data_IF_703114342481
#
_entry.id   IF_703114342481
#
_cell.length_a   1.000
_cell.length_b   1.000
_cell.length_c   1.000
_cell.angle_alpha   90.00
_cell.angle_beta   90.00
_cell.angle_gamma   90.00
#
_symmetry.space_group_name_H-M   'P 1'
#
loop_
_entity.id
_entity.type
_entity.pdbx_description
1 polymer ?
#
# COMPACT_ATOMS: atom_id res chain seq x y z
N UNK A 1 -19.66 -29.36 20.14
CA UNK A 1 -18.08 -29.68 19.59
C UNK A 1 -16.94 -28.74 20.74
N UNK A 2 -17.57 -27.35 20.86
CA UNK A 2 -16.36 -26.68 21.67
C UNK A 2 -16.42 -26.62 23.23
N UNK A 3 -17.17 -27.54 24.03
CA UNK A 3 -17.71 -26.78 25.35
C UNK A 3 -16.91 -28.20 26.06
N UNK A 4 -15.87 -28.79 26.07
CA UNK A 4 -15.28 -29.88 26.83
C UNK A 4 -13.78 -30.21 26.29
N UNK A 5 -12.88 -28.86 25.57
CA UNK A 5 -11.85 -28.97 25.83
C UNK A 5 -10.68 -28.90 27.17
N UNK A 6 -9.71 -29.24 27.50
CA UNK A 6 -8.67 -29.58 28.33
C UNK A 6 -7.55 -28.70 28.04
N UNK A 7 -7.01 -28.31 28.71
CA UNK A 7 -5.59 -27.67 28.19
C UNK A 7 -4.14 -28.26 27.63
N UNK A 8 -4.24 -29.62 28.55
CA UNK A 8 -3.87 -30.84 27.75
C UNK A 8 -3.85 -30.96 26.28
N UNK A 9 -5.03 -30.84 26.07
CA UNK A 9 -5.38 -31.47 24.69
C UNK A 9 -5.25 -30.36 23.24
N UNK A 10 -4.94 -29.10 23.91
CA UNK A 10 -4.52 -28.10 22.60
C UNK A 10 -2.54 -28.65 22.64
N UNK A 11 -2.34 -28.73 24.12
CA UNK A 11 -0.67 -29.30 23.42
C UNK A 11 -0.35 -30.66 22.87
N UNK A 12 -1.17 -31.69 23.11
CA UNK A 12 -1.33 -32.67 22.48
C UNK A 12 -1.85 -32.58 21.00
N UNK A 13 -2.86 -31.60 20.33
CA UNK A 13 -3.26 -31.37 19.11
C UNK A 13 -1.74 -31.03 18.54
N UNK A 14 -1.25 -29.72 18.76
CA UNK A 14 0.02 -29.12 18.59
C UNK A 14 1.19 -30.14 18.27
N UNK A 15 1.42 -30.90 19.48
CA UNK A 15 2.33 -31.97 19.41
C UNK A 15 2.51 -32.64 17.76
N UNK A 16 1.11 -33.13 17.98
CA UNK A 16 0.37 -33.60 16.43
C UNK A 16 1.26 -33.02 15.28
N UNK A 17 0.63 -31.71 15.50
CA UNK A 17 1.67 -30.84 13.96
C UNK A 17 2.43 -30.79 13.98
N UNK A 18 3.39 -30.49 15.07
CA UNK A 18 5.17 -30.25 15.03
C UNK A 18 5.45 -32.13 14.24
N UNK A 19 4.63 -33.34 14.00
CA UNK A 19 5.24 -34.42 13.76
C UNK A 19 5.26 -34.41 12.86
N UNK A 20 4.23 -33.52 12.15
CA UNK A 20 3.57 -33.84 10.72
C UNK A 20 4.58 -33.52 10.09
N UNK A 21 4.71 -31.88 10.22
CA UNK A 21 5.66 -30.78 9.66
C UNK A 21 7.24 -31.37 9.38
N UNK A 22 7.54 -31.91 10.67
CA UNK A 22 8.76 -32.99 10.84
C UNK A 22 8.65 -33.86 9.66
N UNK A 23 7.71 -34.49 9.09
CA UNK A 23 7.75 -35.70 7.58
C UNK A 23 7.37 -35.08 6.80
N UNK A 24 7.17 -33.50 6.33
CA UNK A 24 7.16 -32.95 5.30
C UNK A 24 5.78 -33.57 4.87
N UNK A 25 4.89 -33.45 5.96
CA UNK A 25 3.31 -33.57 5.30
C UNK A 25 2.28 -32.25 5.76
N UNK A 26 0.78 -32.57 4.83
CA UNK A 26 0.05 -31.51 5.05
C UNK A 26 -0.59 -31.32 6.23
N UNK A 27 -1.10 -30.35 7.01
CA UNK A 27 -1.39 -30.31 8.51
C UNK A 27 -3.17 -31.03 8.72
N UNK A 28 -3.43 -32.00 9.05
CA UNK A 28 -5.34 -32.00 8.98
C UNK A 28 -5.85 -30.74 9.10
N UNK A 29 -6.67 -30.64 8.52
CA UNK A 29 -7.80 -29.34 8.33
C UNK A 29 -8.36 -29.48 9.31
N UNK A 30 -8.31 -30.67 9.87
CA UNK A 30 -9.38 -30.58 11.31
C UNK A 30 -8.78 -30.34 12.17
N UNK A 31 -7.37 -30.23 12.43
CA UNK A 31 -6.75 -29.48 13.68
C UNK A 31 -6.27 -28.07 13.87
N UNK A 32 -5.89 -28.15 12.08
CA UNK A 32 -6.23 -26.28 11.75
C UNK A 32 -7.54 -25.93 12.58
N UNK A 33 -8.31 -25.97 12.41
CA UNK A 33 -9.52 -25.84 12.60
C UNK A 33 -9.79 -25.62 14.11
N UNK A 34 -9.67 -26.67 14.95
CA UNK A 34 -10.03 -26.64 16.58
C UNK A 34 -9.19 -25.62 17.11
N UNK A 35 -7.60 -25.53 16.76
CA UNK A 35 -6.54 -24.69 17.23
C UNK A 35 -6.96 -23.26 16.84
N UNK A 36 -7.46 -22.95 15.42
CA UNK A 36 -8.28 -21.87 14.71
C UNK A 36 -9.04 -20.92 16.31
N UNK A 37 -10.15 -22.21 16.10
CA UNK A 37 -11.22 -22.11 17.31
C UNK A 37 -10.80 -21.93 18.41
N UNK A 38 -9.66 -22.49 19.11
CA UNK A 38 -8.83 -22.45 20.58
C UNK A 38 -8.16 -20.70 20.57
N UNK A 39 -7.97 -20.42 19.57
CA UNK A 39 -7.25 -19.09 19.27
C UNK A 39 -7.90 -17.88 19.91
N UNK A 40 -9.47 -17.94 19.76
CA UNK A 40 -10.38 -17.28 19.31
C UNK A 40 -10.59 -17.27 20.96
N UNK A 41 -10.65 -18.26 21.84
CA UNK A 41 -11.02 -18.56 22.97
C UNK A 41 -10.52 -18.48 24.30
N UNK A 42 -8.94 -19.31 24.10
CA UNK A 42 -7.70 -19.12 24.64
C UNK A 42 -6.77 -18.88 24.23
N UNK A 43 -6.53 -17.55 23.41
CA UNK A 43 -5.72 -17.16 22.70
C UNK A 43 -4.04 -16.82 23.51
N UNK A 44 -4.31 -16.52 24.58
CA UNK A 44 -3.02 -16.42 25.26
C UNK A 44 -2.24 -17.69 25.93
N UNK A 45 -3.05 -18.70 25.78
CA UNK A 45 -2.43 -20.40 26.12
C UNK A 45 -2.08 -20.65 24.58
N UNK A 46 -2.54 -20.71 23.55
CA UNK A 46 -2.32 -20.93 21.95
C UNK A 46 -1.08 -20.10 21.85
N UNK A 47 -1.05 -18.74 22.45
CA UNK A 47 0.13 -18.25 21.79
C UNK A 47 1.58 -18.50 22.77
N UNK A 48 1.16 -19.05 23.84
CA UNK A 48 2.80 -19.34 25.11
C UNK A 48 2.82 -20.84 24.43
N UNK A 49 2.02 -21.43 23.73
CA UNK A 49 2.40 -22.53 22.83
C UNK A 49 4.00 -22.35 21.49
N UNK A 50 3.01 -21.01 20.83
CA UNK A 50 3.71 -20.16 19.64
C UNK A 50 4.87 -20.25 20.12
N UNK A 51 5.74 -19.45 21.19
CA UNK A 51 6.47 -19.03 21.62
C UNK A 51 7.28 -19.51 21.74
N UNK A 52 7.16 -20.88 22.64
CA UNK A 52 8.17 -22.07 22.71
C UNK A 52 8.71 -22.58 21.80
N UNK A 53 8.18 -22.87 20.53
CA UNK A 53 8.35 -24.06 19.04
C UNK A 53 9.17 -22.72 18.41
N UNK A 54 8.57 -21.71 18.22
CA UNK A 54 9.21 -20.80 17.21
C UNK A 54 9.78 -21.53 15.64
N UNK A 55 8.43 -21.93 15.16
CA UNK A 55 8.95 -22.45 13.68
C UNK A 55 9.36 -21.38 12.61
N UNK A 56 10.51 -21.81 11.72
CA UNK A 56 10.64 -21.19 10.84
C UNK A 56 10.27 -20.49 9.90
N UNK A 57 10.43 -19.59 9.57
CA UNK A 57 10.02 -18.32 8.03
C UNK A 57 9.46 -18.99 7.17
N UNK A 58 8.17 -19.09 7.24
CA UNK A 58 7.83 -19.56 5.73
C UNK A 58 7.39 -20.90 5.84
N UNK A 59 7.46 -21.92 7.07
CA UNK A 59 7.14 -22.73 7.09
C UNK A 59 5.38 -23.20 7.47
N UNK A 60 4.91 -23.83 7.12
CA UNK A 60 3.39 -24.10 7.21
C UNK A 60 3.09 -23.62 8.96
N UNK A 61 4.14 -24.60 9.87
CA UNK A 61 3.73 -24.04 11.34
C UNK A 61 4.06 -22.39 11.38
N UNK A 62 4.89 -21.86 10.84
CA UNK A 62 4.79 -20.29 10.94
C UNK A 62 3.28 -19.88 10.25
N UNK A 63 2.98 -19.97 9.42
CA UNK A 63 2.42 -19.60 8.46
C UNK A 63 0.47 -19.61 9.66
N UNK A 64 0.17 -20.86 10.50
CA UNK A 64 -0.72 -21.16 11.16
C UNK A 64 0.15 -20.09 12.57
N UNK A 65 0.66 -20.25 12.87
CA UNK A 65 0.91 -19.39 14.12
C UNK A 65 0.82 -17.93 13.81
N UNK A 66 0.97 -16.99 12.64
CA UNK A 66 -0.11 -15.89 11.97
C UNK A 66 -1.22 -16.04 12.02
N UNK A 67 -1.95 -17.15 11.50
CA UNK A 67 -3.55 -17.15 11.92
C UNK A 67 -3.84 -17.08 12.93
N UNK A 68 -3.76 -17.84 14.14
CA UNK A 68 -4.02 -18.00 15.49
C UNK A 68 -3.67 -16.92 15.92
N UNK A 69 -2.64 -16.06 16.11
CA UNK A 69 -2.21 -14.19 15.98
C UNK A 69 -3.24 -13.76 15.63
N UNK A 70 -3.60 -13.49 14.12
CA UNK A 70 -4.67 -12.65 13.91
C UNK A 70 -6.54 -13.07 14.22
N UNK A 71 -6.64 -14.35 14.48
CA UNK A 71 -8.14 -14.39 15.20
C UNK A 71 -8.22 -13.93 16.71
N UNK A 72 -6.90 -14.47 17.39
CA UNK A 72 -7.25 -14.08 18.88
C UNK A 72 -7.16 -12.25 18.69
N UNK A 73 -6.31 -11.44 17.83
CA UNK A 73 -6.77 -10.39 18.01
C UNK A 73 -7.86 -9.82 17.72
N UNK A 74 -8.68 -10.35 16.55
CA UNK A 74 -9.86 -10.06 16.11
C UNK A 74 -10.49 -10.18 17.82
N UNK A 75 -10.31 -11.56 18.44
CA UNK A 75 -11.16 -11.43 19.63
C UNK A 75 -11.40 -10.91 20.48
N UNK A 76 -9.94 -10.83 20.82
CA UNK A 76 -9.10 -10.34 22.20
C UNK A 76 -8.37 -9.38 21.73
N UNK A 77 -8.12 -7.87 21.12
CA UNK A 77 -7.41 -6.84 20.80
C UNK A 77 -6.57 -6.62 22.11
N UNK A 78 -6.96 -6.63 23.28
CA UNK A 78 -5.91 -6.15 24.29
C UNK A 78 -5.17 -6.96 25.24
N UNK A 79 -5.42 -8.54 24.79
CA UNK A 79 -4.94 -9.56 25.62
C UNK A 79 -3.75 -9.77 24.09
N UNK A 80 -4.42 -9.58 22.84
CA UNK A 80 -3.07 -9.75 22.64
C UNK A 80 -1.97 -8.87 22.30
N UNK A 81 -2.38 -7.51 21.65
CA UNK A 81 -1.57 -6.22 22.01
C UNK A 81 -0.74 -6.75 23.08
N UNK A 82 -1.02 -6.75 24.54
CA UNK A 82 -0.31 -7.16 25.61
C UNK A 82 0.83 -8.18 25.79
N UNK A 83 0.55 -9.46 25.04
CA UNK A 83 1.33 -10.38 24.59
C UNK A 83 1.95 -10.09 23.97
N UNK A 84 1.91 -9.53 22.65
CA UNK A 84 3.35 -9.01 21.57
C UNK A 84 4.09 -8.08 22.41
N UNK A 85 3.59 -6.93 23.35
CA UNK A 85 4.22 -6.10 23.97
C UNK A 85 5.38 -6.87 24.80
N UNK A 86 4.94 -7.82 25.02
CA UNK A 86 5.81 -8.61 26.07
C UNK A 86 6.73 -9.40 25.76
N UNK A 87 6.80 -9.57 24.38
CA UNK A 87 8.16 -10.50 23.67
C UNK A 87 9.22 -9.49 24.00
N UNK A 88 10.10 -10.55 24.13
CA UNK A 88 11.48 -10.13 23.35
C UNK A 88 11.59 -9.16 22.34
N UNK A 89 12.46 -8.47 21.75
CA UNK A 89 12.69 -8.30 20.23
C UNK A 89 13.14 -9.12 19.53
N UNK A 90 12.81 -9.53 18.72
CA UNK A 90 13.64 -10.57 17.46
C UNK A 90 12.23 -10.67 16.66
N UNK A 91 12.68 -12.49 16.34
CA UNK A 91 12.07 -13.02 14.80
C UNK A 91 10.28 -12.73 15.38
N UNK A 92 10.67 -13.69 16.67
CA UNK A 92 8.73 -13.69 16.78
C UNK A 92 7.88 -12.54 16.87
N UNK A 93 8.56 -11.43 17.36
CA UNK A 93 8.17 -10.55 17.68
C UNK A 93 7.96 -9.53 16.62
N UNK A 94 8.40 -9.54 15.52
CA UNK A 94 8.33 -9.13 14.39
C UNK A 94 7.44 -9.50 13.04
N UNK A 95 7.34 -11.43 13.47
CA UNK A 95 6.56 -11.87 12.86
C UNK A 95 4.74 -12.31 13.12
N UNK A 96 4.87 -11.74 14.22
CA UNK A 96 3.17 -11.51 15.14
C UNK A 96 3.09 -10.04 14.64
N UNK A 97 3.66 -8.90 14.29
CA UNK A 97 3.25 -7.75 14.38
C UNK A 97 2.45 -7.51 13.24
N UNK A 98 2.57 -8.19 11.97
CA UNK A 98 1.37 -8.02 11.07
C UNK A 98 -0.02 -8.68 11.04
N UNK A 99 0.43 -10.24 11.63
CA UNK A 99 -1.44 -10.88 11.54
C UNK A 99 -1.52 -9.92 13.37
N UNK A 100 -0.89 -9.49 14.08
CA UNK A 100 -1.66 -9.14 15.05
C UNK A 100 -2.75 -7.92 14.67
N UNK A 101 -2.30 -7.02 13.69
CA UNK A 101 -2.88 -5.50 13.22
C UNK A 101 -3.63 -5.86 12.08
N UNK A 102 -3.71 -7.01 11.09
CA UNK A 102 -4.38 -8.06 10.41
C UNK A 102 -5.70 -7.98 11.30
N UNK A 103 -5.89 -9.18 12.43
CA UNK A 103 -6.84 -9.75 12.89
C UNK A 103 -7.70 -8.69 13.48
N UNK A 104 -6.71 -7.30 14.27
CA UNK A 104 -7.45 -5.88 14.62
C UNK A 104 -8.13 -5.75 13.95
N UNK A 105 -7.77 -5.53 12.50
CA UNK A 105 -8.15 -4.49 11.40
C UNK A 105 -9.81 -5.06 11.01
N UNK A 106 -9.62 -6.24 11.32
CA UNK A 106 -11.42 -7.20 10.97
C UNK A 106 -12.29 -7.08 11.60
N UNK A 107 -12.06 -6.03 12.80
CA UNK A 107 -12.99 -5.67 13.53
C UNK A 107 -13.11 -4.08 14.10
N UNK A 108 -11.78 -3.59 13.68
CA UNK A 108 -12.04 -1.81 13.96
C UNK A 108 -10.28 -1.77 13.69
N UNK A 109 -10.55 -1.03 12.19
CA UNK A 109 -9.20 -0.43 11.51
C UNK A 109 -8.77 0.94 12.11
N UNK A 110 -9.55 1.74 13.07
CA UNK A 110 -9.04 2.26 13.90
C UNK A 110 -8.61 1.78 15.16
N UNK A 111 -8.96 0.88 15.79
CA UNK A 111 -7.61 -0.19 16.83
C UNK A 111 -6.81 -0.20 16.50
N UNK A 112 -6.79 -0.87 14.91
CA UNK A 112 -5.70 -1.77 14.25
C UNK A 112 -4.41 -0.36 14.02
N UNK A 113 -4.84 0.70 13.54
CA UNK A 113 -3.88 2.01 13.66
C UNK A 113 -3.63 2.77 15.31
N UNK A 114 -4.50 2.03 15.96
CA UNK A 114 -3.74 2.70 17.22
C UNK A 114 -3.00 1.81 17.83
N UNK A 115 -2.72 0.43 17.80
CA UNK A 115 -2.02 -0.66 18.09
C UNK A 115 -0.47 -0.24 17.07
N UNK A 116 -0.68 -0.22 15.80
CA UNK A 116 0.51 0.48 15.08
C UNK A 116 1.39 1.39 15.60
N UNK A 117 0.68 2.36 16.32
CA UNK A 117 1.65 3.59 16.63
C UNK A 117 2.74 2.74 17.77
N UNK A 118 2.72 1.82 18.33
CA UNK A 118 3.52 1.17 18.80
C UNK A 118 4.98 0.39 18.47
N UNK A 119 4.55 0.84 16.91
CA UNK A 119 6.03 0.47 15.75
C UNK A 119 6.73 1.75 15.26
N UNK A 120 7.56 1.35 14.80
CA UNK A 120 8.30 2.67 14.17
C UNK A 120 7.78 3.05 13.21
N UNK A 121 8.05 4.10 12.74
CA UNK A 121 7.53 4.71 11.20
C UNK A 121 7.60 4.16 9.82
N UNK A 122 8.78 3.10 9.75
CA UNK A 122 8.46 2.33 8.49
C UNK A 122 7.57 1.20 8.87
N UNK A 123 7.88 0.70 9.60
CA UNK A 123 6.58 -0.84 9.86
C UNK A 123 5.36 0.18 9.77
N UNK A 124 4.30 1.52 10.35
CA UNK A 124 3.41 1.64 10.13
C UNK A 124 3.03 1.73 8.85
N UNK A 125 4.32 2.62 7.87
CA UNK A 125 4.02 2.86 7.03
C UNK A 125 3.91 1.57 5.42
N UNK A 126 4.24 0.52 6.17
CA UNK A 126 4.24 -0.92 5.67
C UNK A 126 2.57 -1.74 5.93
N UNK A 127 1.91 -0.95 7.17
CA UNK A 127 1.33 -1.57 7.65
C UNK A 127 -0.45 -0.75 6.72
N UNK A 128 0.40 0.63 6.58
CA UNK A 128 -0.70 1.85 6.11
C UNK A 128 -1.82 1.18 4.83
N UNK A 129 -1.32 0.86 3.63
CA UNK A 129 -2.44 0.00 2.39
C UNK A 129 -3.28 -0.78 2.77
N UNK A 130 -2.74 -1.59 3.71
CA UNK A 130 -4.08 -2.77 4.35
C UNK A 130 -4.85 -1.97 5.50
N UNK A 131 -4.51 -1.06 6.18
CA UNK A 131 -5.80 -0.01 6.64
C UNK A 131 -6.61 0.39 5.42
N UNK A 132 -6.12 0.94 4.50
CA UNK A 132 -6.74 1.81 3.44
C UNK A 132 -7.61 0.99 3.34
N UNK A 133 -7.51 -0.26 2.69
CA UNK A 133 -8.35 -1.51 2.37
C UNK A 133 -9.71 -1.79 3.70
N UNK A 134 -9.39 -1.80 5.05
CA UNK A 134 -9.75 -2.18 5.81
C UNK A 134 -11.05 -0.83 6.10
N UNK A 135 -10.65 0.42 6.02
CA UNK A 135 -11.48 1.66 6.21
C UNK A 135 -12.02 1.46 5.25
N UNK A 136 -11.96 1.14 3.96
CA UNK A 136 -12.76 1.09 2.15
C UNK A 136 -13.62 0.06 3.14
N UNK A 137 -13.41 -0.83 3.50
CA UNK A 137 -14.54 -1.99 3.80
C UNK A 137 -15.27 -1.93 4.71
N UNK A 138 -15.04 -1.07 5.73
CA UNK A 138 -16.04 -0.46 7.14
C UNK A 138 -16.73 1.00 6.66
N UNK A 139 -15.86 1.95 6.18
CA UNK A 139 -16.84 3.02 5.59
C UNK A 139 -16.81 3.62 3.86
N UNK A 140 -16.56 3.04 3.08
CA UNK A 140 -16.60 2.96 1.70
C UNK A 140 -14.93 4.10 1.92
N UNK A 141 -14.76 4.55 0.66
CA UNK A 141 -13.43 5.41 0.13
C UNK A 141 -13.65 6.70 0.84
N UNK A 142 -14.38 7.54 1.23
CA UNK A 142 -14.56 8.29 2.16
C UNK A 142 -13.96 8.35 3.42
N UNK A 143 -13.69 7.55 3.98
CA UNK A 143 -13.42 6.78 5.40
C UNK A 143 -12.31 6.67 5.31
N UNK A 144 -11.43 5.92 4.35
CA UNK A 144 -10.12 5.49 4.17
C UNK A 144 -9.76 7.01 4.06
N UNK A 145 -9.96 8.33 3.22
CA UNK A 145 -9.45 9.54 2.96
C UNK A 145 -9.39 10.41 3.77
N UNK A 146 -10.57 10.38 5.10
CA UNK A 146 -10.72 11.12 6.17
C UNK A 146 -9.60 10.23 6.64
N UNK A 147 -9.11 8.94 6.85
CA UNK A 147 -7.96 8.06 7.81
C UNK A 147 -6.69 8.90 7.45
N UNK A 148 -6.32 9.08 6.58
CA UNK A 148 -5.26 9.24 5.45
C UNK A 148 -4.61 10.76 6.08
N UNK A 149 -6.03 11.90 5.94
CA UNK A 149 -6.09 13.16 6.56
C UNK A 149 -6.08 13.36 7.96
N UNK A 150 -6.50 12.29 8.46
CA UNK A 150 -6.39 12.57 9.96
C UNK A 150 -4.57 11.97 10.72
N UNK A 151 -3.88 11.44 9.63
CA UNK A 151 -2.76 11.01 10.29
C UNK A 151 -1.89 12.41 10.69
N UNK A 152 -1.01 12.27 11.95
CA UNK A 152 -0.09 12.92 12.17
C UNK A 152 1.24 13.28 11.22
N UNK A 153 1.58 14.64 11.21
CA UNK A 153 3.05 14.95 10.64
C UNK A 153 4.61 13.75 10.19
N UNK A 154 4.24 13.41 11.74
CA UNK A 154 5.30 12.41 11.87
C UNK A 154 5.26 10.84 10.93
N UNK A 155 3.80 10.74 10.32
CA UNK A 155 3.67 9.66 9.53
C UNK A 155 3.30 9.80 8.25
N UNK A 156 3.95 10.81 7.67
CA UNK A 156 4.25 11.27 6.37
C UNK A 156 4.83 10.01 5.61
N UNK A 157 5.71 9.48 5.76
CA UNK A 157 4.96 7.93 4.94
C UNK A 157 4.28 6.83 4.59
N UNK A 158 3.91 6.60 6.01
CA UNK A 158 2.50 6.06 5.79
C UNK A 158 1.59 6.78 5.49
N UNK A 159 1.23 7.92 5.18
CA UNK A 159 0.63 9.24 4.36
C UNK A 159 1.06 8.80 2.66
N UNK A 160 2.25 8.75 2.49
CA UNK A 160 2.51 8.39 1.00
C UNK A 160 2.19 7.14 0.74
N UNK A 161 2.15 5.79 1.52
CA UNK A 161 1.75 4.77 0.96
C UNK A 161 0.32 4.20 0.94
N UNK A 162 -0.36 4.96 1.84
CA UNK A 162 -1.90 5.49 2.17
C UNK A 162 -2.26 5.63 0.73
N UNK A 163 -2.00 7.03 0.32
CA UNK A 163 -2.24 7.44 -0.98
C UNK A 163 -1.97 6.82 -1.89
N UNK A 164 -1.02 6.06 -2.25
CA UNK A 164 -0.68 5.21 -3.20
C UNK A 164 -1.61 4.21 -3.40
N UNK A 165 -1.84 3.24 -2.08
CA UNK A 165 -3.00 2.74 -2.06
C UNK A 165 -4.50 3.00 -2.64
N UNK A 166 -4.63 4.19 -1.65
CA UNK A 166 -6.06 4.81 -2.46
C UNK A 166 -6.15 5.18 -4.30
N UNK A 167 -5.34 5.78 -4.64
CA UNK A 167 -5.27 5.89 -5.79
C UNK A 167 -5.75 4.34 -6.76
N UNK A 168 -4.70 3.33 -6.34
CA UNK A 168 -4.62 2.39 -6.92
C UNK A 168 -6.19 1.27 -6.58
N UNK A 169 -6.90 1.59 -5.50
CA UNK A 169 -8.17 1.05 -5.30
C UNK A 169 -8.67 1.85 -5.81
N UNK A 170 -8.94 3.39 -6.56
CA UNK A 170 -9.50 3.83 -7.49
C UNK A 170 -9.49 3.45 -8.73
N UNK A 171 -8.87 2.70 -9.14
CA UNK A 171 -8.80 2.50 -10.65
C UNK A 171 -9.67 1.64 -11.59
N UNK A 172 -11.07 1.31 -10.62
CA UNK A 172 -12.28 0.73 -11.84
C UNK A 172 -12.94 2.25 -11.69
N UNK A 173 -12.59 3.66 -11.08
CA UNK A 173 -13.31 4.63 -11.12
C UNK A 173 -12.41 5.63 -12.19
N UNK A 174 -13.28 6.53 -12.92
CA UNK A 174 -13.16 8.20 -14.01
C UNK A 174 -11.69 8.46 -13.41
N UNK A 175 -10.59 8.87 -13.75
CA UNK A 175 -9.61 9.54 -13.29
C UNK A 175 -9.56 10.81 -12.90
N UNK A 176 -10.88 11.72 -13.44
CA UNK A 176 -11.41 12.78 -13.03
C UNK A 176 -11.55 12.86 -11.31
N UNK A 177 -12.43 12.22 -11.04
CA UNK A 177 -12.44 11.88 -9.27
C UNK A 177 -10.91 11.15 -8.74
N UNK A 178 -10.70 10.70 -8.96
CA UNK A 178 -9.24 9.99 -8.55
C UNK A 178 -8.06 11.25 -8.94
N UNK A 179 -8.18 12.61 -9.52
CA UNK A 179 -7.25 13.92 -9.48
C UNK A 179 -8.24 14.29 -8.66
N UNK A 180 -9.39 14.39 -8.09
CA UNK A 180 -10.13 15.78 -7.38
C UNK A 180 -9.73 15.09 -5.51
N UNK A 181 -9.60 13.83 -5.75
CA UNK A 181 -8.83 13.14 -4.37
C UNK A 181 -7.78 13.65 -4.38
N UNK A 182 -6.70 13.44 -4.96
CA UNK A 182 -5.29 13.46 -4.79
C UNK A 182 -4.80 15.21 -4.79
N UNK A 183 -5.35 16.19 -5.24
CA UNK A 183 -5.93 17.45 -4.81
C UNK A 183 -5.74 17.91 -3.62
N UNK A 184 -6.72 17.43 -3.12
CA UNK A 184 -6.80 17.59 -1.47
C UNK A 184 -5.53 17.63 -0.82
N UNK A 185 -4.54 16.70 -0.95
CA UNK A 185 -3.16 16.80 -0.28
C UNK A 185 -2.68 17.48 -0.99
N UNK A 186 -2.19 17.82 -2.31
CA UNK A 186 -1.26 18.29 -2.85
C UNK A 186 -0.75 19.40 -2.58
N UNK A 187 -1.05 20.21 -1.49
CA UNK A 187 -0.91 21.00 -1.19
C UNK A 187 -0.05 20.91 0.41
N UNK A 188 0.07 19.50 0.91
CA UNK A 188 0.62 19.04 2.06
C UNK A 188 2.00 18.57 1.50
N UNK A 189 3.49 19.17 2.95
CA UNK A 189 4.13 19.24 2.70
C UNK A 189 5.27 17.76 2.04
N UNK A 190 4.29 16.38 2.41
CA UNK A 190 4.87 15.37 2.27
C UNK A 190 4.62 14.78 1.41
N UNK A 191 3.53 15.26 0.06
CA UNK A 191 3.27 14.87 -0.67
C UNK A 191 3.82 15.50 -1.77
N UNK A 192 4.64 15.93 -2.06
CA UNK A 192 5.54 16.35 -2.71
C UNK A 192 6.86 14.89 -3.32
N UNK A 193 7.21 14.09 -1.77
CA UNK A 193 7.77 13.14 -2.41
C UNK A 193 6.73 11.78 -2.67
N UNK A 194 5.44 12.10 -2.89
CA UNK A 194 4.64 10.87 -2.64
C UNK A 194 4.47 10.28 -4.28
N UNK A 195 4.98 8.89 -4.80
CA UNK A 195 4.52 9.18 -6.24
C UNK A 195 3.76 8.79 -6.77
N UNK A 196 2.34 8.87 -6.12
CA UNK A 196 0.93 8.44 -6.37
C UNK A 196 0.53 9.37 -7.22
N UNK A 197 1.09 10.81 -7.14
CA UNK A 197 0.72 12.06 -8.58
C UNK A 197 0.98 11.26 -9.75
N UNK A 198 2.49 11.11 -9.64
CA UNK A 198 3.17 10.17 -10.68
C UNK A 198 2.58 8.87 -11.70
N UNK A 199 2.33 8.27 -10.81
CA UNK A 199 1.39 7.25 -11.04
C UNK A 199 -0.04 7.36 -11.19
N UNK A 200 -0.61 8.39 -10.83
CA UNK A 200 -1.82 8.41 -12.25
C UNK A 200 -2.07 9.14 -12.86
N UNK A 201 -0.89 10.37 -13.04
CA UNK A 201 -0.21 11.08 -14.36
C UNK A 201 -0.16 10.08 -15.45
N UNK A 202 0.92 8.84 -15.14
CA UNK A 202 0.87 8.17 -16.29
C UNK A 202 -0.07 7.42 -16.65
N UNK A 203 -0.59 6.78 -15.25
CA UNK A 203 -1.89 6.09 -16.20
C UNK A 203 -2.80 6.65 -16.99
N UNK A 204 -3.50 7.94 -16.62
CA UNK A 204 -4.23 8.53 -17.18
C UNK A 204 -3.62 9.44 -18.17
N UNK A 205 -2.87 9.85 -18.74
CA UNK A 205 -2.29 9.77 -20.18
C UNK A 205 -2.44 8.69 -20.66
N UNK A 206 -2.30 7.44 -20.50
CA UNK A 206 -2.57 6.20 -21.03
C UNK A 206 -3.79 6.05 -21.80
N UNK A 207 -4.74 6.84 -21.11
CA UNK A 207 -6.01 6.68 -22.15
C UNK A 207 -6.30 8.33 -22.49
N UNK A 208 -5.89 9.70 -21.95
CA UNK A 208 -5.94 10.66 -22.50
C UNK A 208 -5.48 11.79 -22.00
N UNK A 209 -4.53 11.82 -22.57
CA UNK A 209 -2.81 13.03 -22.53
C UNK A 209 -3.16 13.73 -22.49
N UNK A 210 -4.38 14.77 -22.86
CA UNK A 210 -4.81 16.33 -22.86
C UNK A 210 -5.34 15.88 -21.16
N UNK A 211 -6.10 15.36 -21.21
CA UNK A 211 -6.80 15.40 -19.92
C UNK A 211 -5.81 15.51 -18.71
N UNK A 212 -5.26 14.65 -18.68
CA UNK A 212 -4.24 14.22 -17.52
C UNK A 212 -3.01 15.47 -17.78
N UNK A 213 -2.77 16.25 -18.81
CA UNK A 213 -1.71 17.37 -18.88
C UNK A 213 -2.47 18.34 -18.14
N UNK A 214 -3.82 18.69 -18.56
CA UNK A 214 -4.28 19.55 -17.67
C UNK A 214 -4.90 19.40 -16.55
N UNK A 215 -4.29 18.59 -15.47
CA UNK A 215 -4.49 18.07 -14.96
C UNK A 215 -3.39 18.27 -14.09
N UNK A 216 -2.43 17.61 -14.60
CA UNK A 216 -1.37 17.91 -14.09
C UNK A 216 -0.50 19.49 -13.90
N UNK A 217 -0.77 20.28 -14.74
CA UNK A 217 -1.06 22.06 -14.98
C UNK A 217 -1.63 22.45 -13.27
N UNK A 218 -2.34 22.19 -12.76
CA UNK A 218 -3.25 22.40 -11.35
C UNK A 218 -2.10 21.75 -10.26
N UNK A 219 -1.48 21.33 -10.45
CA UNK A 219 -0.39 20.73 -9.02
C UNK A 219 0.56 21.50 -9.33
N UNK A 220 0.83 21.52 -7.89
CA UNK A 220 1.78 23.00 -6.95
C UNK A 220 3.27 22.05 -8.05
N UNK A 221 3.78 23.22 -8.26
CA UNK A 221 5.15 22.87 -9.22
C UNK A 221 5.99 22.04 -8.81
N UNK A 222 6.65 21.47 -7.53
CA UNK A 222 7.11 19.91 -7.06
C UNK A 222 6.07 18.63 -7.62
N UNK A 223 5.10 18.87 -7.80
CA UNK A 223 4.39 18.16 -7.73
C UNK A 223 4.06 17.80 -9.82
N UNK A 224 3.92 19.53 -10.08
CA UNK A 224 3.66 19.55 -11.67
C UNK A 224 4.78 19.04 -12.27
N UNK A 225 6.22 19.32 -11.68
CA UNK A 225 7.17 18.77 -12.35
C UNK A 225 7.67 17.38 -12.47
N UNK A 226 6.80 16.67 -11.29
CA UNK A 226 6.68 15.39 -11.62
C UNK A 226 5.58 14.70 -12.20
N UNK A 227 4.94 15.31 -12.43
CA UNK A 227 3.18 14.26 -13.22
C UNK A 227 3.95 15.02 -14.79
N UNK A 228 3.79 15.89 -14.84
CA UNK A 228 3.59 16.59 -16.70
C UNK A 228 4.60 15.96 -17.50
N UNK A 229 6.02 15.23 -17.12
CA UNK A 229 6.71 14.47 -17.74
C UNK A 229 6.26 13.25 -17.92
N UNK A 230 5.90 12.76 -16.76
CA UNK A 230 5.16 11.25 -17.53
C UNK A 230 4.50 11.62 -18.41
N UNK A 231 3.24 12.48 -18.14
CA UNK A 231 2.12 12.46 -19.36
C UNK A 231 2.76 12.81 -20.81
N UNK A 232 3.88 13.79 -20.88
CA UNK A 232 4.57 14.20 -22.19
C UNK A 232 5.32 12.48 -22.55
N UNK A 233 6.09 11.41 -22.00
CA UNK A 233 6.77 10.64 -22.05
C UNK A 233 5.60 9.83 -22.76
N UNK A 234 4.67 10.06 -21.98
CA UNK A 234 3.09 8.87 -22.32
C UNK A 234 2.76 9.19 -23.77
N UNK A 235 2.34 10.68 -24.03
CA UNK A 235 2.06 11.07 -24.83
C UNK A 235 2.55 11.50 -26.11
N UNK A 236 3.80 11.35 -26.08
CA UNK A 236 4.90 11.53 -27.46
C UNK A 236 4.75 10.28 -28.01
N UNK A 237 4.49 8.82 -26.97
CA UNK A 237 4.73 7.86 -27.84
C UNK A 237 3.07 7.27 -28.56
N UNK A 238 1.98 7.63 -28.25
CA UNK A 238 0.74 7.52 -28.61
C UNK A 238 0.32 7.88 -30.08
N UNK A 239 0.62 9.53 -29.64
CA UNK A 239 0.36 10.63 -30.26
C UNK A 239 0.94 12.23 -30.51
N UNK A 240 2.02 11.72 -31.22
CA UNK A 240 3.36 12.53 -31.34
C UNK A 240 3.13 14.06 -31.74
N UNK A 241 2.47 14.14 -33.07
CA UNK A 241 1.55 15.30 -33.09
C UNK A 241 0.82 16.26 -31.95
N UNK A 242 0.22 15.58 -31.51
CA UNK A 242 -0.88 16.31 -30.48
C UNK A 242 0.16 16.69 -29.36
N UNK A 243 1.16 15.70 -28.95
CA UNK A 243 2.19 16.15 -27.43
C UNK A 243 2.97 17.32 -27.98
N UNK A 244 3.38 17.21 -29.58
CA UNK A 244 3.78 18.16 -30.01
C UNK A 244 3.44 19.59 -29.90
N UNK A 245 2.20 19.64 -30.63
CA UNK A 245 1.40 20.72 -30.69
C UNK A 245 0.96 21.40 -28.96
N UNK A 246 0.60 20.64 -28.17
CA UNK A 246 0.24 20.98 -27.03
C UNK A 246 1.91 21.38 -26.33
N UNK A 247 2.79 20.94 -26.70
CA UNK A 247 4.18 21.28 -26.17
C UNK A 247 4.41 22.60 -26.86
N UNK A 248 4.22 23.54 -27.91
CA UNK A 248 4.32 24.78 -28.53
C UNK A 248 3.52 25.75 -27.69
N UNK A 249 1.98 25.57 -27.04
CA UNK A 249 0.82 26.08 -26.42
C UNK A 249 2.02 26.54 -25.44
N UNK A 250 2.74 25.83 -25.20
CA UNK A 250 3.27 25.78 -23.40
C UNK A 250 5.19 26.89 -23.56
N UNK A 251 5.05 27.47 -24.91
CA UNK A 251 6.58 27.83 -24.98
C UNK A 251 6.63 29.04 -24.27
N UNK A 252 7.58 29.53 -23.54
CA UNK A 252 7.91 30.46 -21.93
C UNK A 252 7.69 29.97 -20.87
N UNK A 253 6.53 28.51 -20.95
CA UNK A 253 6.58 28.13 -19.25
C UNK A 253 8.22 27.75 -18.43
N UNK A 254 8.20 27.91 -17.39
CA UNK A 254 9.48 27.17 -16.64
C UNK A 254 9.67 25.51 -16.92
N UNK A 255 8.77 24.71 -17.54
CA UNK A 255 8.50 23.55 -17.73
C UNK A 255 8.94 23.55 -19.05
N UNK A 256 9.16 24.45 -19.68
CA UNK A 256 9.14 23.60 -21.40
C UNK A 256 10.58 23.03 -21.70
N UNK A 257 11.61 23.75 -21.28
CA UNK A 257 12.75 23.13 -22.17
C UNK A 257 13.08 21.64 -21.64
N UNK A 258 12.58 21.34 -20.50
CA UNK A 258 12.69 20.04 -19.92
C UNK A 258 11.69 19.11 -20.43
N UNK A 259 10.23 19.44 -20.58
CA UNK A 259 9.09 18.50 -21.50
C UNK A 259 9.41 18.12 -22.98
N UNK A 260 10.20 19.35 -23.21
CA UNK A 260 10.70 19.54 -24.61
C UNK A 260 11.55 18.23 -25.03
N UNK A 261 12.73 18.14 -23.86
CA UNK A 261 13.91 17.49 -24.21
C UNK A 261 13.20 16.08 -23.83
N UNK A 262 12.52 15.75 -22.99
CA UNK A 262 11.65 14.29 -22.79
C UNK A 262 11.00 14.21 -23.97
N UNK A 263 10.36 15.17 -24.64
CA UNK A 263 9.33 14.60 -25.80
C UNK A 263 10.44 14.20 -26.82
N UNK A 264 11.53 14.67 -27.30
CA UNK A 264 12.10 14.83 -28.28
C UNK A 264 12.61 13.11 -27.89
N UNK A 265 13.24 12.83 -26.82
CA UNK A 265 13.90 11.36 -26.22
C UNK A 265 13.22 10.26 -26.26
N UNK A 266 11.78 10.75 -26.64
CA UNK A 266 11.21 9.52 -26.73
C UNK A 266 10.69 9.03 -28.31
N UNK A 267 11.00 10.56 -28.74
CA UNK A 267 10.57 10.31 -30.64
C UNK A 267 12.00 9.75 -30.82
N UNK A 268 12.98 10.14 -30.49
CA UNK A 268 14.53 9.32 -30.99
C UNK A 268 14.59 7.81 -30.70
N UNK A 269 13.83 7.48 -29.20
CA UNK A 269 14.19 6.06 -28.76
C UNK A 269 13.35 4.87 -29.42
N UNK A 270 11.69 6.06 -30.18
CA UNK A 270 11.07 5.05 -30.84
C UNK A 270 11.08 5.23 -32.33
N UNK A 271 12.70 6.12 -32.72
CA UNK A 271 13.14 6.15 -34.25
C UNK A 271 12.30 6.63 -34.69
N UNK A 272 11.06 7.93 -34.44
CA UNK A 272 9.60 8.60 -35.02
C UNK A 272 10.80 9.49 -36.24
N UNK A 273 9.94 9.01 -37.65
CA UNK A 273 10.70 10.02 -38.68
C UNK A 273 9.99 11.46 -38.41
N UNK A 274 9.31 11.89 -37.43
CA UNK A 274 8.87 13.56 -37.57
C UNK A 274 10.10 13.70 -36.50
N UNK A 275 10.97 13.45 -35.81
CA UNK A 275 12.35 13.99 -34.54
C UNK A 275 12.98 15.11 -35.34
N UNK A 276 13.26 15.28 -36.65
CA UNK A 276 14.04 16.05 -37.06
C UNK A 276 13.24 17.33 -37.48
N UNK A 277 12.06 17.34 -37.52
CA UNK A 277 11.15 18.12 -37.65
C UNK A 277 10.58 19.01 -36.37
N UNK A 278 10.18 18.01 -35.38
CA UNK A 278 9.76 18.57 -34.10
C UNK A 278 11.38 19.46 -33.57
N UNK A 279 12.41 18.59 -33.68
CA UNK A 279 13.27 19.26 -33.18
C UNK A 279 13.60 20.94 -33.29
N UNK A 280 13.61 20.91 -34.49
CA UNK A 280 14.37 22.52 -35.32
C UNK A 280 12.69 23.47 -35.04
N UNK A 281 11.58 22.78 -34.67
CA UNK A 281 10.60 23.77 -34.24
C UNK A 281 10.11 24.54 -33.35
N UNK A 282 10.63 23.27 -31.98
CA UNK A 282 10.83 23.49 -30.39
C UNK A 282 12.42 24.36 -30.40
N UNK A 283 13.23 24.36 -30.97
CA UNK A 283 14.63 24.71 -30.66
C UNK A 283 14.21 26.34 -31.04
N UNK A 284 13.22 26.75 -32.04
CA UNK A 284 12.76 27.98 -32.72
C UNK A 284 12.04 28.84 -31.31
N UNK A 285 11.69 28.40 -30.54
CA UNK A 285 10.14 28.46 -29.44
C UNK A 285 11.33 28.64 -28.25
N UNK A 286 12.33 27.81 -28.10
CA UNK A 286 13.06 27.99 -26.79
C UNK A 286 13.77 29.39 -27.02
N UNK A 287 14.68 29.87 -28.22
CA UNK A 287 14.83 31.10 -28.52
C UNK A 287 14.47 32.44 -28.23
#
# INVERSE_FOLDING_TARGET
MLEHYQFGDLEAIHGGMMAQEKLGGRFNKEYEQMMERAAEVEGAVVMDIVRRENGKPGSPLHEWHARCMADWSSADKAGAVAWWNALPDGNLRDAMAGPLIEGIATTSPQDAWSAALLFDPSKRADIAPELVKAFARDRGLEGSVEWVASLGPEDAPAKSRALEELADHMHHIDYGRQAALMERFASESWAEGCPAFRRVARAWASRDAGAAAAWAETLPGGLRGQALPEVVRRWAGSESAAAGAWLESRAGSPDFPNLTAIFLEQLQSRQSPELSTWSARLEQLAR
#
